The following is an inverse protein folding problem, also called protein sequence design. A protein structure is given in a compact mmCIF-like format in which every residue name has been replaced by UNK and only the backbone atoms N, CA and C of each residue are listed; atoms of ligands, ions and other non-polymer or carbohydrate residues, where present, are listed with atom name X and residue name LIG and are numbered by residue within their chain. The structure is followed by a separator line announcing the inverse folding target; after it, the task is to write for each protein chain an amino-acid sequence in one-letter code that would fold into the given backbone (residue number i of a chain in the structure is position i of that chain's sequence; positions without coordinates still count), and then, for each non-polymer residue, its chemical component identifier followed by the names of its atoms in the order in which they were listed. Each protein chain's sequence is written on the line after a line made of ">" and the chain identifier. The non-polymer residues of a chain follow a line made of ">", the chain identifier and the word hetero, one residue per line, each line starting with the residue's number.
data_IF_950488027708
#
_entry.id   IF_950488027708
#
_cell.length_a   1.000
_cell.length_b   1.000
_cell.length_c   1.000
_cell.angle_alpha   90.00
_cell.angle_beta   90.00
_cell.angle_gamma   90.00
#
_symmetry.space_group_name_H-M   'P 1'
#
loop_
_entity.id
_entity.type
_entity.pdbx_description
1 polymer ?
#
# COMPACT_ATOMS: atom_id res chain seq x y z
N UNK A 1 -6.45 45.22 38.47
CA UNK A 1 -6.91 43.91 37.93
C UNK A 1 -6.29 42.83 37.06
N UNK A 2 -5.14 42.13 37.72
CA UNK A 2 -4.23 41.23 36.81
C UNK A 2 -5.51 40.08 36.20
N UNK A 3 -5.46 39.91 35.33
CA UNK A 3 -6.32 38.59 34.77
C UNK A 3 -5.01 37.32 34.48
N UNK A 4 -5.10 36.33 35.74
CA UNK A 4 -4.60 35.45 35.35
C UNK A 4 -5.30 34.62 34.00
N UNK A 5 -4.15 34.12 33.10
CA UNK A 5 -4.63 33.72 32.68
C UNK A 5 -4.22 31.81 32.93
N UNK A 6 -5.12 31.05 33.01
CA UNK A 6 -4.93 29.25 33.09
C UNK A 6 -4.91 28.64 31.67
N UNK A 7 -3.35 28.40 31.93
CA UNK A 7 -2.44 27.54 30.82
C UNK A 7 -3.27 26.36 31.60
N UNK A 8 -4.20 25.71 30.59
CA UNK A 8 -4.66 24.47 30.95
C UNK A 8 -3.79 23.41 30.40
N UNK A 9 -2.85 22.26 31.07
CA UNK A 9 -2.03 22.31 30.70
C UNK A 9 -2.48 20.16 30.62
N UNK A 10 -2.25 20.12 29.13
CA UNK A 10 -2.91 18.58 29.26
C UNK A 10 -2.14 18.11 29.44
N UNK A 11 -2.67 17.16 30.60
CA UNK A 11 -2.02 15.92 31.13
C UNK A 11 -1.53 14.92 30.25
N UNK A 12 -0.05 14.62 29.74
CA UNK A 12 -0.10 13.69 28.83
C UNK A 12 -0.03 12.08 30.05
N UNK A 13 -0.81 11.46 29.92
CA UNK A 13 -0.97 10.63 31.24
C UNK A 13 -0.74 8.78 30.18
N UNK A 14 0.81 9.06 29.78
CA UNK A 14 1.40 7.66 30.05
C UNK A 14 1.14 6.68 30.66
N UNK A 15 -0.16 5.83 29.84
CA UNK A 15 -0.65 4.89 31.15
C UNK A 15 0.88 3.62 30.13
N UNK A 16 2.09 3.89 31.09
CA UNK A 16 2.71 2.45 31.07
C UNK A 16 1.58 1.65 31.67
N UNK A 17 1.81 0.45 31.25
CA UNK A 17 0.69 -0.80 31.42
C UNK A 17 1.31 -1.91 31.26
N UNK A 18 2.16 -2.74 32.09
CA UNK A 18 2.27 -4.12 32.17
C UNK A 18 3.01 -4.76 30.70
N UNK A 19 4.57 -4.53 31.20
CA UNK A 19 5.17 -5.49 29.98
C UNK A 19 4.51 -6.86 30.68
N UNK A 20 3.97 -7.16 30.06
CA UNK A 20 4.22 -9.42 29.61
C UNK A 20 5.46 -9.36 29.31
N UNK A 21 6.43 -9.94 29.27
CA UNK A 21 7.29 -10.50 28.63
C UNK A 21 7.64 -11.97 28.40
N UNK A 22 6.88 -12.10 27.20
CA UNK A 22 7.36 -13.20 26.62
C UNK A 22 8.61 -12.94 25.70
N UNK A 23 9.20 -13.55 25.93
CA UNK A 23 10.46 -13.52 25.28
C UNK A 23 11.68 -12.26 25.12
N UNK A 24 13.00 -12.49 24.91
CA UNK A 24 13.34 -11.12 25.22
C UNK A 24 13.62 -9.97 24.13
N UNK A 25 12.95 -9.26 24.26
CA UNK A 25 12.71 -8.32 23.45
C UNK A 25 11.80 -7.84 22.56
N UNK A 26 10.26 -8.65 23.31
CA UNK A 26 8.87 -8.04 23.35
C UNK A 26 8.48 -7.16 23.97
N UNK A 27 7.82 -5.75 23.15
CA UNK A 27 7.06 -5.24 24.18
C UNK A 27 5.73 -4.69 23.94
N UNK A 28 5.12 -4.86 24.58
CA UNK A 28 3.34 -4.95 24.06
C UNK A 28 2.77 -3.20 24.62
N UNK A 29 2.60 -2.44 23.49
CA UNK A 29 1.34 -1.38 24.29
C UNK A 29 -0.05 -1.41 23.77
N UNK A 30 -0.48 -1.47 25.07
CA UNK A 30 -2.03 -1.14 25.12
C UNK A 30 -2.61 0.10 24.51
N UNK A 31 -2.88 0.48 23.95
CA UNK A 31 -4.07 1.85 23.59
C UNK A 31 -4.98 1.78 23.86
N UNK A 32 -5.60 2.42 25.09
CA UNK A 32 -7.14 3.13 25.45
C UNK A 32 -7.67 4.05 24.59
N UNK A 33 -6.89 4.89 24.30
CA UNK A 33 -7.36 5.99 23.98
C UNK A 33 -7.86 5.44 22.51
N UNK A 34 -9.35 6.94 22.33
CA UNK A 34 -9.44 6.72 20.41
C UNK A 34 -8.82 7.63 19.73
N UNK A 35 -8.80 6.96 18.43
CA UNK A 35 -7.99 7.43 17.68
C UNK A 35 -8.70 7.24 16.13
N UNK A 36 -8.62 7.70 14.95
CA UNK A 36 -8.79 7.80 13.98
C UNK A 36 -8.44 7.66 13.16
N UNK A 37 -7.19 7.65 13.06
CA UNK A 37 -5.91 7.54 11.99
C UNK A 37 -4.81 6.74 12.66
N UNK A 38 -4.13 6.22 11.49
CA UNK A 38 -2.63 5.21 12.03
C UNK A 38 -1.57 6.42 11.17
N UNK A 39 -0.55 6.28 12.17
CA UNK A 39 1.10 7.31 11.38
C UNK A 39 1.88 5.62 11.44
N UNK A 40 2.73 5.44 10.98
CA UNK A 40 3.79 4.44 11.49
C UNK A 40 5.44 5.06 10.49
N UNK A 41 6.09 5.26 11.31
CA UNK A 41 7.32 5.63 10.87
C UNK A 41 8.75 4.33 11.30
N UNK A 42 8.42 3.30 10.23
CA UNK A 42 9.15 2.05 11.12
C UNK A 42 10.75 1.85 10.31
N UNK A 43 11.61 3.09 9.87
CA UNK A 43 12.70 2.77 9.08
C UNK A 43 13.15 1.42 8.71
N UNK A 44 13.76 0.77 9.42
CA UNK A 44 14.07 -0.79 9.32
C UNK A 44 13.55 -2.16 9.34
N UNK A 45 11.95 -1.72 9.45
CA UNK A 45 11.42 -2.70 10.34
C UNK A 45 9.93 -3.26 9.47
N UNK A 46 9.72 -4.60 9.28
CA UNK A 46 8.34 -5.11 8.94
C UNK A 46 6.88 -4.88 9.84
N UNK A 47 6.54 -4.40 9.00
CA UNK A 47 4.96 -3.37 9.45
C UNK A 47 3.93 -4.22 9.17
N UNK A 48 3.10 -4.89 10.43
CA UNK A 48 2.03 -5.04 10.01
C UNK A 48 1.05 -5.11 10.84
N UNK A 49 -0.43 -4.55 10.16
CA UNK A 49 -1.59 -4.31 10.32
C UNK A 49 -2.53 -5.59 9.99
N UNK A 50 -3.34 -5.80 11.23
CA UNK A 50 -4.23 -6.61 11.42
C UNK A 50 -5.28 -6.36 12.25
N UNK A 51 -6.71 -6.73 11.96
CA UNK A 51 -7.73 -7.18 12.81
C UNK A 51 -7.12 -7.70 14.30
N UNK A 52 -7.66 -6.55 15.36
CA UNK A 52 -7.59 -7.31 16.61
C UNK A 52 -8.32 -8.66 17.21
N UNK A 53 -8.38 -9.71 17.34
CA UNK A 53 -9.16 -10.84 17.16
C UNK A 53 -10.30 -10.47 18.59
N UNK A 54 -9.92 -9.99 19.70
CA UNK A 54 -10.63 -9.86 20.74
C UNK A 54 -10.87 -8.18 20.92
N UNK A 55 -11.00 -7.44 20.20
CA UNK A 55 -11.33 -5.56 19.99
C UNK A 55 -10.20 -4.98 20.94
N UNK A 56 -9.16 -5.47 21.46
CA UNK A 56 -8.40 -4.61 22.15
C UNK A 56 -6.86 -3.99 21.12
N UNK A 57 -7.12 -3.01 21.41
CA UNK A 57 -5.75 -2.22 20.65
C UNK A 57 -4.37 -2.63 21.19
N UNK A 58 -3.48 -2.78 20.48
CA UNK A 58 -2.41 -3.29 20.84
C UNK A 58 -0.98 -2.64 19.79
N UNK A 59 -0.42 -2.33 20.70
CA UNK A 59 1.12 -2.42 19.12
C UNK A 59 2.47 -3.12 20.10
N UNK A 60 2.71 -4.51 19.23
CA UNK A 60 3.41 -5.34 19.74
C UNK A 60 4.99 -5.21 18.98
N UNK A 61 6.29 -4.90 19.45
CA UNK A 61 7.22 -4.04 18.67
C UNK A 61 8.57 -5.33 19.37
N UNK A 62 9.53 -5.37 18.87
CA UNK A 62 10.76 -6.27 19.21
C UNK A 62 11.46 -4.93 19.60
N UNK A 63 12.03 -4.62 20.56
CA UNK A 63 13.04 -3.90 21.10
C UNK A 63 14.00 -4.91 21.61
N UNK A 64 15.14 -4.59 20.42
CA UNK A 64 16.52 -5.39 20.57
C UNK A 64 17.56 -3.96 20.38
N UNK A 65 18.92 -4.30 21.17
CA UNK A 65 19.92 -3.47 21.10
C UNK A 65 19.63 -1.99 21.30
N UNK A 66 19.75 -1.17 20.64
CA UNK A 66 20.01 0.22 20.70
C UNK A 66 18.66 0.82 20.21
N UNK A 67 17.42 0.35 19.91
CA UNK A 67 16.26 0.43 19.39
C UNK A 67 15.24 0.64 20.43
N UNK A 68 14.18 1.01 19.96
CA UNK A 68 12.87 0.99 21.15
C UNK A 68 12.17 2.06 20.30
N UNK A 69 10.41 1.86 19.98
CA UNK A 69 9.49 2.43 20.20
C UNK A 69 8.83 2.96 21.56
N UNK A 70 8.05 3.92 20.32
CA UNK A 70 6.89 4.88 21.28
C UNK A 70 5.73 4.23 19.89
N UNK A 71 4.68 4.20 21.07
CA UNK A 71 2.74 3.97 20.22
C UNK A 71 2.02 4.84 21.25
N UNK A 72 2.16 6.19 20.65
CA UNK A 72 1.17 6.84 21.37
C UNK A 72 -0.09 7.72 20.66
N UNK A 73 -1.48 7.91 21.16
CA UNK A 73 -2.13 9.00 20.47
C UNK A 73 -2.04 10.49 20.43
N UNK A 74 -1.69 10.63 19.69
CA UNK A 74 -1.72 12.40 19.32
C UNK A 74 -2.58 12.79 18.71
N UNK A 75 -3.86 13.55 18.63
CA UNK A 75 -4.71 14.30 18.32
C UNK A 75 -5.94 13.62 17.71
N UNK A 76 -5.77 12.40 17.61
CA UNK A 76 -6.83 11.10 17.19
C UNK A 76 -6.19 10.68 16.38
N UNK A 77 -4.28 10.84 16.32
CA UNK A 77 -3.54 9.95 15.42
C UNK A 77 -3.13 8.69 16.50
N UNK A 78 -3.09 7.79 16.12
CA UNK A 78 -2.05 6.35 16.65
C UNK A 78 -0.73 6.60 16.00
N UNK A 79 0.53 7.44 16.86
CA UNK A 79 1.60 7.10 16.39
C UNK A 79 2.81 6.24 16.29
N UNK A 80 3.02 5.79 15.76
CA UNK A 80 3.57 4.37 16.49
C UNK A 80 5.84 5.05 15.31
N UNK A 81 6.48 5.37 16.60
CA UNK A 81 7.61 6.17 15.79
C UNK A 81 8.84 4.86 16.35
N UNK A 82 10.05 4.51 15.47
CA UNK A 82 11.00 3.89 15.72
C UNK A 82 12.68 5.14 15.85
N UNK A 83 12.99 4.79 17.30
CA UNK A 83 13.92 5.44 18.32
C UNK A 83 15.38 4.85 18.42
N UNK A 84 16.80 5.24 18.35
CA UNK A 84 17.85 4.85 17.97
C UNK A 84 18.35 5.40 19.35
N UNK A 85 18.96 4.56 20.53
CA UNK A 85 19.61 5.21 21.64
C UNK A 85 21.28 5.51 21.40
N UNK A 86 21.78 6.64 21.52
CA UNK A 86 22.85 7.04 21.40
C UNK A 86 23.87 6.40 21.44
N UNK A 87 24.18 5.17 22.56
CA UNK A 87 25.40 4.64 22.26
C UNK A 87 25.01 3.06 21.85
N UNK A 88 25.45 2.33 20.75
CA UNK A 88 25.44 0.96 20.89
C UNK A 88 26.59 0.51 20.49
N UNK A 89 27.01 -0.39 21.30
CA UNK A 89 28.52 -1.39 20.96
C UNK A 89 28.00 -2.41 20.55
N UNK A 90 27.05 -2.78 19.65
CA UNK A 90 26.55 -4.30 19.06
C UNK A 90 26.42 -4.28 17.75
N UNK A 91 27.10 -4.27 16.91
CA UNK A 91 27.59 -3.89 15.25
C UNK A 91 26.47 -5.12 14.64
N UNK A 92 26.07 -6.15 15.44
CA UNK A 92 25.83 -7.61 14.78
C UNK A 92 24.26 -6.90 15.21
N UNK A 93 22.95 -6.69 15.40
CA UNK A 93 21.97 -7.36 15.33
C UNK A 93 21.03 -8.31 14.06
N UNK A 94 21.46 -9.35 14.40
CA UNK A 94 20.96 -10.43 13.43
C UNK A 94 19.58 -10.70 13.41
N UNK A 95 18.40 -10.08 12.62
CA UNK A 95 17.24 -10.71 13.22
C UNK A 95 15.88 -9.83 12.80
N UNK A 96 14.93 -10.58 12.31
CA UNK A 96 13.93 -9.12 11.36
C UNK A 96 12.82 -8.76 13.11
N UNK A 97 13.06 -7.29 12.60
CA UNK A 97 12.63 -6.04 13.05
C UNK A 97 11.15 -6.25 12.82
N UNK A 98 10.01 -6.60 13.90
CA UNK A 98 9.21 -6.33 14.06
C UNK A 98 7.77 -5.69 14.41
N UNK A 99 6.86 -5.07 14.02
CA UNK A 99 6.13 -4.07 14.30
C UNK A 99 4.41 -4.28 14.09
N UNK A 100 3.87 -5.38 15.24
CA UNK A 100 2.23 -5.56 14.73
C UNK A 100 1.41 -4.86 15.21
N UNK A 101 0.67 -3.95 14.61
CA UNK A 101 -0.21 -3.23 15.00
C UNK A 101 -1.86 -4.36 15.34
N UNK A 102 -2.15 -4.39 16.37
CA UNK A 102 -3.61 -5.00 16.20
C UNK A 102 -4.86 -4.18 16.81
N UNK A 103 -5.75 -3.21 15.81
CA UNK A 103 -6.70 -2.61 15.73
C UNK A 103 -8.30 -3.31 15.85
N UNK A 104 -8.83 -2.30 16.19
CA UNK A 104 -10.52 -2.92 16.50
C UNK A 104 -10.93 -2.80 14.50
N UNK A 105 -12.09 -3.70 14.61
CA UNK A 105 -13.14 -3.43 13.49
C UNK A 105 -13.96 -2.38 13.00
N UNK A 106 -13.06 -1.18 12.75
CA UNK A 106 -13.48 0.35 12.37
C UNK A 106 -12.92 0.57 11.24
N UNK A 107 -13.99 2.25 10.30
CA UNK A 107 -13.11 2.37 9.35
C UNK A 107 -12.25 3.22 10.10
N UNK A 108 -10.92 3.73 9.77
CA UNK A 108 -9.86 4.11 9.76
C UNK A 108 -9.82 5.29 8.83
N UNK A 109 -9.60 6.72 9.00
CA UNK A 109 -9.76 7.80 8.59
C UNK A 109 -8.71 7.95 7.34
N UNK A 110 -7.96 7.68 8.13
CA UNK A 110 -6.08 7.24 7.09
C UNK A 110 -5.29 6.30 8.07
N UNK A 111 -4.67 5.60 7.27
CA UNK A 111 -3.59 4.76 7.32
C UNK A 111 -1.93 5.29 6.80
N UNK A 112 -1.71 5.96 7.46
CA UNK A 112 0.18 6.25 6.64
C UNK A 112 1.27 5.21 7.32
N UNK A 113 1.85 4.71 6.33
CA UNK A 113 3.32 3.65 6.79
C UNK A 113 4.22 3.99 5.85
N UNK A 114 5.46 4.54 6.33
CA UNK A 114 6.53 4.49 5.79
C UNK A 114 7.54 3.92 6.14
N UNK A 115 8.50 3.21 5.66
CA UNK A 115 9.88 2.59 5.99
C UNK A 115 10.76 2.49 4.82
N UNK A 116 12.11 2.72 5.35
CA UNK A 116 13.07 2.66 4.64
C UNK A 116 12.87 1.18 3.87
N UNK A 117 13.21 0.49 4.99
CA UNK A 117 13.40 -1.36 4.64
C UNK A 117 12.99 -1.82 5.47
N UNK A 118 12.15 -2.93 4.88
CA UNK A 118 11.32 -3.63 5.66
C UNK A 118 9.63 -3.75 5.19
N UNK A 119 9.00 -5.19 4.86
CA UNK A 119 7.97 -5.01 4.94
C UNK A 119 6.77 -4.52 5.10
N UNK A 120 6.03 -3.97 4.42
CA UNK A 120 4.41 -3.23 4.67
C UNK A 120 3.72 -4.68 4.21
N UNK A 121 2.85 -5.11 5.59
CA UNK A 121 1.46 -5.90 5.43
C UNK A 121 0.42 -5.73 5.59
N UNK A 122 -0.87 -5.41 4.98
CA UNK A 122 -2.09 -4.68 5.56
C UNK A 122 -2.88 -6.03 5.95
N UNK A 123 -3.46 -6.57 7.03
CA UNK A 123 -4.10 -7.76 6.62
C UNK A 123 -5.71 -7.94 6.08
N UNK A 124 -6.43 -8.92 5.89
CA UNK A 124 -7.80 -8.78 5.77
C UNK A 124 -8.65 -8.15 6.97
N UNK A 125 -9.54 -6.94 6.47
CA UNK A 125 -10.44 -6.98 7.78
C UNK A 125 -10.14 -5.39 8.37
N UNK A 126 -8.78 -5.04 8.20
CA UNK A 126 -8.51 -3.67 8.37
C UNK A 126 -9.36 -2.74 7.08
N UNK A 127 -9.96 -1.76 7.51
CA UNK A 127 -10.52 -0.99 7.10
C UNK A 127 -10.40 0.66 6.46
N UNK A 128 -10.32 1.08 5.63
CA UNK A 128 -9.95 2.98 5.50
C UNK A 128 -10.24 3.77 4.82
N UNK A 129 -10.24 4.52 5.03
CA UNK A 129 -10.94 5.71 3.84
C UNK A 129 -9.65 5.89 3.09
N UNK A 130 -8.59 6.44 3.79
CA UNK A 130 -7.85 6.45 2.85
C UNK A 130 -6.03 5.77 3.42
N UNK A 131 -5.67 5.12 2.60
CA UNK A 131 -4.00 4.50 2.73
C UNK A 131 -2.97 5.16 2.40
N UNK A 132 -1.89 5.74 2.92
CA UNK A 132 -0.59 6.03 1.97
C UNK A 132 0.62 5.05 2.49
N UNK A 133 1.23 4.59 1.71
CA UNK A 133 2.15 3.58 1.87
C UNK A 133 3.48 3.39 1.33
N UNK A 134 4.74 3.59 1.58
CA UNK A 134 5.50 4.06 1.41
C UNK A 134 7.21 2.93 1.89
N UNK A 135 7.62 3.01 0.63
CA UNK A 135 9.35 1.61 1.12
C UNK A 135 10.12 2.42 0.29
N UNK A 136 11.39 2.45 0.93
CA UNK A 136 12.43 2.37 -0.44
C UNK A 136 12.84 1.20 -0.56
N UNK A 137 13.09 -0.22 0.33
CA UNK A 137 13.52 -1.09 -0.15
C UNK A 137 12.69 -1.89 0.56
N UNK A 138 11.36 -2.55 -0.11
CA UNK A 138 10.89 -3.54 0.76
C UNK A 138 9.62 -3.99 0.20
N UNK A 139 9.18 -4.91 0.19
CA UNK A 139 7.51 -5.47 -0.35
C UNK A 139 6.25 -4.90 0.28
N UNK A 140 5.39 -4.11 -0.41
CA UNK A 140 4.06 -3.59 0.60
C UNK A 140 2.55 -4.65 0.01
N UNK A 141 2.14 -5.22 0.73
CA UNK A 141 0.96 -6.53 0.59
C UNK A 141 -0.06 -5.73 1.18
N UNK A 142 -1.02 -5.91 0.10
CA UNK A 142 -2.51 -5.10 0.93
C UNK A 142 -3.46 -5.59 0.58
N UNK A 143 -4.47 -6.74 1.82
CA UNK A 143 -5.87 -6.87 2.02
C UNK A 143 -6.58 -6.31 2.68
N UNK A 144 -7.57 -5.41 2.32
CA UNK A 144 -8.15 -4.36 2.70
C UNK A 144 -9.10 -3.71 2.09
N UNK A 145 -9.96 -3.13 2.48
CA UNK A 145 -10.91 -2.05 2.53
C UNK A 145 -11.06 -0.97 2.28
N UNK A 146 -10.58 -0.32 1.25
CA UNK A 146 -10.05 0.99 0.97
C UNK A 146 -11.71 1.81 0.47
N UNK A 147 -11.88 3.12 1.01
CA UNK A 147 -13.06 3.23 -0.16
C UNK A 147 -12.54 4.76 -0.81
N UNK A 148 -11.74 5.78 -0.68
CA UNK A 148 -11.31 7.28 -0.75
C UNK A 148 -9.77 6.24 -1.59
N UNK A 149 -9.01 6.57 -1.17
CA UNK A 149 -7.41 7.09 -2.22
C UNK A 149 -6.52 5.88 -1.13
N UNK A 150 -6.10 4.93 -2.14
CA UNK A 150 -4.70 4.09 -1.60
C UNK A 150 -3.64 4.15 -2.37
N UNK A 151 -2.70 5.51 -2.19
CA UNK A 151 -1.38 4.99 -2.55
C UNK A 151 -0.29 4.30 -2.27
N UNK A 152 0.79 3.58 -3.09
CA UNK A 152 1.27 3.08 -2.32
C UNK A 152 2.66 3.29 -3.11
N UNK A 153 3.84 2.78 -2.74
CA UNK A 153 5.15 3.86 -3.52
C UNK A 153 6.38 2.77 -2.72
N UNK A 154 6.68 2.37 -3.88
CA UNK A 154 8.56 1.75 -3.62
C UNK A 154 9.62 1.80 -4.74
N UNK A 155 10.65 1.80 -3.93
CA UNK A 155 11.93 2.33 -4.78
C UNK A 155 12.15 1.03 -5.64
N UNK A 156 12.24 -0.15 -4.77
CA UNK A 156 13.06 -1.41 -5.05
C UNK A 156 11.76 -2.65 -3.97
N UNK A 157 11.23 -3.07 -4.41
CA UNK A 157 10.08 -4.21 -3.71
C UNK A 157 8.64 -4.28 -4.89
N UNK A 158 8.12 -5.60 -4.74
CA UNK A 158 7.39 -6.10 -5.43
C UNK A 158 5.79 -5.60 -4.44
N UNK A 159 4.98 -4.87 -5.11
CA UNK A 159 3.70 -4.61 -4.64
C UNK A 159 2.39 -5.83 -4.88
N UNK A 160 1.79 -6.52 -3.61
CA UNK A 160 0.67 -7.48 -4.15
C UNK A 160 -0.69 -6.60 -3.41
N UNK A 161 -1.71 -6.14 -4.31
CA UNK A 161 -2.34 -5.54 -3.89
C UNK A 161 -4.00 -5.87 -4.06
N UNK A 162 -4.81 -6.66 -3.30
CA UNK A 162 -6.08 -6.70 -3.21
C UNK A 162 -6.79 -5.93 -2.29
N UNK A 163 -8.08 -5.11 -3.06
CA UNK A 163 -8.53 -4.40 -2.06
C UNK A 163 -10.41 -4.82 -2.65
N UNK A 164 -10.92 -4.96 -1.34
CA UNK A 164 -12.56 -5.57 -1.56
C UNK A 164 -13.35 -4.23 -1.65
N UNK A 165 -14.60 -4.30 -1.92
CA UNK A 165 -15.46 -3.23 -2.29
C UNK A 165 -15.17 -2.32 -3.79
N UNK A 166 -15.63 -1.15 -3.82
CA UNK A 166 -15.47 0.14 -4.46
C UNK A 166 -14.49 0.91 -3.80
N UNK A 167 -13.72 2.03 -4.51
CA UNK A 167 -13.12 2.84 -4.30
C UNK A 167 -12.66 3.72 -5.22
N UNK A 168 -12.73 4.94 -4.69
CA UNK A 168 -12.44 6.38 -5.76
C UNK A 168 -10.72 6.03 -6.32
N UNK A 169 -9.83 6.08 -6.19
CA UNK A 169 -8.18 5.78 -6.62
C UNK A 169 -7.54 5.21 -5.87
N UNK A 170 -7.00 4.58 -6.77
CA UNK A 170 -5.92 3.35 -6.89
C UNK A 170 -4.64 4.19 -7.64
N UNK A 171 -3.78 4.31 -7.16
CA UNK A 171 -2.18 4.45 -7.23
C UNK A 171 -1.17 3.99 -7.12
N UNK A 172 -0.49 3.00 -7.77
CA UNK A 172 0.18 2.13 -7.33
C UNK A 172 1.99 2.46 -8.00
N UNK A 173 3.19 2.65 -7.48
CA UNK A 173 4.29 3.06 -8.20
C UNK A 173 5.30 2.39 -7.65
N UNK A 174 6.68 2.02 -8.66
CA UNK A 174 7.70 1.15 -8.40
C UNK A 174 8.99 1.47 -9.40
N UNK A 175 10.28 1.82 -8.87
CA UNK A 175 11.58 1.77 -10.22
C UNK A 175 11.64 0.60 -10.19
N UNK A 176 11.89 -0.54 -9.18
CA UNK A 176 12.55 -1.76 -9.72
C UNK A 176 11.51 -2.84 -8.86
N UNK A 177 10.61 -3.09 -9.58
CA UNK A 177 9.83 -4.64 -8.72
C UNK A 177 8.44 -4.77 -9.40
N UNK A 178 7.71 -6.04 -9.78
CA UNK A 178 6.29 -6.16 -10.22
C UNK A 178 5.21 -5.77 -8.83
N UNK A 179 4.23 -5.70 -9.96
CA UNK A 179 2.43 -4.68 -9.46
C UNK A 179 2.31 -6.20 -9.61
N UNK A 180 0.98 -6.64 -9.01
CA UNK A 180 0.24 -7.44 -8.58
C UNK A 180 -0.57 -6.68 -8.40
N UNK A 181 -2.18 -6.39 -9.23
CA UNK A 181 -3.23 -5.97 -8.69
C UNK A 181 -4.17 -6.79 -8.86
N UNK A 182 -5.12 -7.51 -7.80
CA UNK A 182 -6.00 -8.21 -8.01
C UNK A 182 -7.62 -7.82 -7.79
N UNK A 183 -8.44 -8.40 -8.07
CA UNK A 183 -9.94 -8.53 -7.51
C UNK A 183 -10.02 -6.73 -6.76
N UNK A 184 -9.87 -5.97 -7.63
CA UNK A 184 -9.95 -4.67 -7.41
C UNK A 184 -10.97 -3.54 -8.12
N UNK A 185 -12.50 -2.79 -7.70
CA UNK A 185 -12.90 -2.27 -8.19
C UNK A 185 -12.66 -0.55 -7.91
N UNK A 186 -12.27 0.07 -8.89
CA UNK A 186 -12.42 2.12 -8.72
C UNK A 186 -12.73 2.53 -9.57
N UNK A 187 -12.97 3.95 -9.42
CA UNK A 187 -13.42 4.61 -10.24
C UNK A 187 -11.65 4.72 -11.32
N UNK A 188 -10.48 5.27 -10.36
CA UNK A 188 -9.50 5.52 -11.35
C UNK A 188 -8.29 4.43 -10.88
N UNK A 189 -7.51 4.05 -11.85
CA UNK A 189 -6.60 3.21 -11.28
C UNK A 189 -5.42 3.71 -12.09
N UNK A 190 -4.08 3.88 -11.56
CA UNK A 190 -3.47 4.58 -11.84
C UNK A 190 -1.93 3.25 -11.99
N UNK A 191 -1.23 2.84 -12.56
CA UNK A 191 -0.04 2.15 -12.31
C UNK A 191 1.07 2.61 -13.10
N UNK A 192 2.22 2.03 -12.62
CA UNK A 192 3.81 3.07 -12.79
C UNK A 192 4.52 1.89 -12.43
N UNK A 193 5.53 1.54 -13.21
CA UNK A 193 6.37 0.80 -13.35
C UNK A 193 7.73 0.93 -13.86
N UNK A 194 9.21 1.31 -13.77
CA UNK A 194 10.39 1.48 -14.15
C UNK A 194 10.86 0.26 -14.86
N UNK A 195 10.97 -0.75 -14.31
CA UNK A 195 11.49 -2.13 -14.45
C UNK A 195 10.86 -3.05 -13.52
N UNK A 196 10.08 -3.81 -14.46
CA UNK A 196 9.42 -5.13 -13.87
C UNK A 196 7.73 -5.23 -14.45
N UNK A 197 7.66 -6.76 -13.95
CA UNK A 197 5.85 -6.75 -14.58
C UNK A 197 4.99 -6.46 -13.72
N UNK A 198 3.79 -5.31 -15.21
CA UNK A 198 2.72 -5.34 -14.15
C UNK A 198 1.79 -6.34 -14.50
N UNK A 199 1.10 -6.85 -13.98
CA UNK A 199 -0.06 -7.85 -13.41
C UNK A 199 -1.27 -7.39 -13.45
N UNK A 200 -2.26 -7.19 -13.75
CA UNK A 200 -3.80 -6.52 -13.31
C UNK A 200 -4.72 -7.92 -13.36
N UNK A 201 -5.33 -8.34 -12.48
CA UNK A 201 -6.37 -9.43 -12.83
C UNK A 201 -7.56 -9.35 -11.97
N UNK A 202 -9.03 -9.42 -12.99
CA UNK A 202 -10.16 -9.00 -12.59
C UNK A 202 -10.44 -7.84 -11.81
N UNK A 203 -9.76 -6.80 -12.59
CA UNK A 203 -10.05 -5.26 -12.45
C UNK A 203 -9.98 -4.55 -13.04
N UNK A 204 -12.05 -3.52 -12.33
CA UNK A 204 -12.50 -3.19 -13.40
C UNK A 204 -12.20 -1.34 -12.86
N UNK A 205 -11.83 -0.38 -13.67
CA UNK A 205 -11.82 0.82 -13.49
C UNK A 205 -12.69 1.70 -13.96
N UNK A 206 -13.88 2.24 -13.24
CA UNK A 206 -14.96 2.03 -14.27
C UNK A 206 -15.42 3.71 -14.89
N UNK A 207 -13.88 4.92 -14.58
CA UNK A 207 -13.67 5.80 -15.46
C UNK A 207 -12.33 5.69 -16.53
N UNK A 208 -11.34 5.11 -15.75
CA UNK A 208 -9.77 5.32 -16.21
C UNK A 208 -8.88 4.21 -15.56
N UNK A 209 -8.35 3.48 -16.04
CA UNK A 209 -7.14 2.48 -16.22
C UNK A 209 -5.93 3.28 -16.94
N UNK A 210 -4.91 3.79 -16.17
CA UNK A 210 -3.85 4.40 -16.75
C UNK A 210 -2.26 3.37 -16.51
N UNK A 211 -2.19 2.53 -17.16
CA UNK A 211 -0.79 1.75 -17.11
C UNK A 211 0.67 1.91 -17.58
N UNK A 212 1.96 2.84 -17.15
CA UNK A 212 2.67 3.08 -17.66
C UNK A 212 4.21 2.30 -17.09
N UNK A 213 4.57 1.79 -18.30
CA UNK A 213 6.16 0.75 -17.75
C UNK A 213 6.97 1.34 -19.13
N UNK A 214 8.42 1.46 -18.10
CA UNK A 214 9.59 1.99 -19.21
C UNK A 214 10.48 0.42 -19.66
N UNK A 215 10.21 -0.54 -18.58
CA UNK A 215 10.77 -1.64 -19.54
C UNK A 215 10.22 -3.20 -18.38
N UNK A 216 9.41 -2.94 -19.10
CA UNK A 216 8.50 -4.10 -18.14
C UNK A 216 6.95 -4.45 -19.51
N UNK A 217 7.03 -6.11 -19.31
CA UNK A 217 5.81 -6.53 -19.32
C UNK A 217 4.57 -6.00 -19.02
N UNK A 218 3.38 -6.03 -19.48
CA UNK A 218 1.79 -5.27 -18.74
C UNK A 218 1.01 -6.73 -19.39
N UNK A 219 0.72 -7.36 -18.07
CA UNK A 219 -0.16 -7.98 -18.42
C UNK A 219 -2.32 -7.99 -17.58
N UNK A 220 -2.41 -8.19 -18.63
CA UNK A 220 -4.01 -8.32 -18.32
C UNK A 220 -5.08 -9.34 -18.21
N UNK A 221 -5.94 -9.53 -16.89
CA UNK A 221 -6.61 -11.02 -17.01
C UNK A 221 -7.90 -10.15 -16.85
N UNK A 222 -9.11 -10.72 -17.27
CA UNK A 222 -10.38 -9.99 -17.09
C UNK A 222 -10.46 -8.93 -16.59
N UNK A 223 -9.64 -7.57 -17.17
CA UNK A 223 -10.24 -6.41 -17.10
C UNK A 223 -11.32 -5.88 -17.80
N UNK A 224 -11.76 -4.77 -17.16
CA UNK A 224 -12.37 -3.53 -17.80
C UNK A 224 -12.08 -2.44 -17.01
N UNK A 225 -12.55 -1.60 -18.17
CA UNK A 225 -12.72 0.33 -17.56
C UNK A 225 -13.50 1.28 -18.40
N UNK A 226 -13.42 2.20 -18.41
CA UNK A 226 -14.08 3.05 -19.30
C UNK A 226 -13.19 3.62 -20.08
N UNK A 227 -12.04 4.07 -19.55
CA UNK A 227 -11.23 4.31 -20.49
C UNK A 227 -9.87 3.81 -20.58
N UNK A 228 -9.04 3.10 -21.17
CA UNK A 228 -8.13 1.91 -20.79
C UNK A 228 -6.75 2.77 -21.48
N UNK A 229 -5.75 3.22 -20.83
CA UNK A 229 -4.59 3.82 -21.65
C UNK A 229 -3.54 2.59 -21.32
N UNK A 230 -2.21 2.56 -22.10
CA UNK A 230 -1.07 1.37 -21.85
C UNK A 230 0.09 2.20 -22.50
N UNK A 231 0.87 2.56 -22.12
CA UNK A 231 1.98 2.67 -22.35
C UNK A 231 3.46 2.27 -21.97
N UNK A 232 3.97 1.33 -23.13
CA UNK A 232 5.26 0.83 -22.91
C UNK A 232 6.40 1.26 -23.38
N UNK A 233 7.76 1.24 -23.17
CA UNK A 233 8.81 1.56 -23.96
C UNK A 233 9.52 0.37 -24.23
N UNK A 234 9.69 -0.87 -23.62
CA UNK A 234 10.59 -1.72 -23.77
C UNK A 234 9.38 -2.99 -23.18
N UNK A 235 8.23 -3.24 -23.80
CA UNK A 235 7.37 -4.14 -23.16
C UNK A 235 6.24 -5.26 -23.89
N UNK A 236 6.45 -5.91 -23.78
CA UNK A 236 4.92 -6.66 -24.74
C UNK A 236 3.83 -6.20 -23.50
N UNK A 237 2.76 -6.23 -24.48
CA UNK A 237 1.83 -5.60 -23.80
C UNK A 237 0.36 -6.82 -23.95
N UNK A 238 -0.17 -7.91 -23.04
CA UNK A 238 -0.84 -8.90 -23.13
C UNK A 238 -2.28 -8.80 -22.55
N UNK A 239 -3.32 -9.19 -22.72
CA UNK A 239 -4.41 -9.85 -22.33
C UNK A 239 -6.07 -10.06 -22.40
N UNK A 240 -6.88 -10.18 -21.54
CA UNK A 240 -8.24 -9.62 -22.15
C UNK A 240 -9.00 -9.12 -21.08
N UNK A 241 -9.89 -8.54 -22.12
CA UNK A 241 -10.73 -7.48 -21.67
C UNK A 241 -12.20 -8.16 -21.69
N UNK A 242 -12.74 -7.30 -20.56
CA UNK A 242 -14.27 -8.19 -20.30
C UNK A 242 -14.73 -7.75 -21.43
N UNK A 243 -15.27 -6.39 -21.52
CA UNK A 243 -16.35 -5.36 -22.73
C UNK A 243 -15.56 -5.22 -24.08
N UNK A 244 -15.80 -5.17 -24.90
CA UNK A 244 -15.59 -4.66 -26.38
C UNK A 244 -15.29 -3.34 -26.26
N UNK A 245 -14.23 -2.86 -26.91
CA UNK A 245 -13.33 -1.57 -26.96
C UNK A 245 -13.14 -0.70 -28.52
N UNK A 246 -13.15 0.64 -28.42
CA UNK A 246 -12.27 1.12 -29.60
C UNK A 246 -11.41 0.96 -29.37
N UNK A 247 -10.52 0.21 -30.08
CA UNK A 247 -9.08 0.28 -29.74
C UNK A 247 -8.08 1.39 -31.07
N UNK A 248 -7.12 1.97 -30.64
CA UNK A 248 -5.98 2.53 -31.11
C UNK A 248 -5.02 1.92 -30.39
N UNK A 249 -4.47 0.95 -31.27
CA UNK A 249 -3.00 0.29 -30.79
C UNK A 249 -1.69 0.37 -32.04
N UNK A 250 -0.55 0.34 -31.24
CA UNK A 250 0.98 0.96 -31.93
C UNK A 250 1.95 0.25 -31.32
N UNK A 251 2.48 -0.53 -32.44
CA UNK A 251 3.90 -0.52 -31.70
C UNK A 251 4.89 -0.19 -33.13
N UNK A 252 5.95 0.51 -32.76
CA UNK A 252 7.31 0.65 -34.01
C UNK A 252 7.64 -0.29 -34.06
N UNK A 253 7.94 -1.47 -32.97
CA UNK A 253 8.83 -2.41 -33.40
C UNK A 253 8.31 -3.63 -32.65
N UNK A 254 7.12 -4.76 -33.29
CA UNK A 254 6.60 -5.63 -32.80
C UNK A 254 5.17 -5.31 -33.24
N UNK A 255 5.00 -7.00 -33.40
CA UNK A 255 3.25 -7.29 -34.00
C UNK A 255 1.97 -6.68 -32.86
N UNK A 256 1.18 -6.16 -33.51
CA UNK A 256 -0.23 -5.71 -32.92
C UNK A 256 -0.99 -6.53 -33.76
N UNK A 257 -2.07 -7.15 -32.08
CA UNK A 257 -3.15 -8.18 -32.25
C UNK A 257 -4.62 -8.11 -31.43
N UNK A 258 -5.28 -7.07 -31.91
CA UNK A 258 -5.90 -6.48 -31.21
C UNK A 258 -7.47 -7.08 -32.11
N UNK A 259 -8.74 -7.18 -31.12
CA UNK A 259 -10.02 -7.16 -31.46
C UNK A 259 -10.39 -5.77 -32.62
N UNK A 260 -11.03 -6.28 -33.25
CA UNK A 260 -11.74 -5.41 -34.62
C UNK A 260 -13.10 -4.87 -33.99
N UNK A 261 -13.37 -4.93 -32.35
CA UNK A 261 -14.38 -4.14 -32.22
C UNK A 261 -14.82 -2.96 -32.15
N UNK A 262 -15.62 -2.27 -31.91
CA UNK A 262 -16.44 -1.29 -31.49
C UNK A 262 -17.30 -1.29 -30.74
N UNK A 263 -16.31 -1.16 -29.35
CA UNK A 263 -17.15 -0.77 -28.15
C UNK A 263 -17.79 1.20 -27.86
N UNK A 264 -18.03 1.22 -26.86
CA UNK A 264 -18.50 2.69 -26.53
C UNK A 264 -17.04 3.22 -26.09
N UNK A 265 -16.57 2.41 -24.96
CA UNK A 265 -15.24 2.96 -24.44
C UNK A 265 -13.96 3.04 -25.52
N UNK A 266 -13.18 3.76 -25.32
CA UNK A 266 -12.06 3.74 -25.67
C UNK A 266 -10.13 2.91 -24.85
N UNK A 267 -9.49 1.83 -26.10
CA UNK A 267 -8.65 1.44 -25.28
C UNK A 267 -7.46 1.73 -26.16
N UNK A 268 -6.34 2.74 -25.57
CA UNK A 268 -5.27 3.24 -26.58
C UNK A 268 -3.64 2.22 -25.88
N UNK A 269 -3.39 2.01 -26.75
CA UNK A 269 -2.18 0.82 -26.18
C UNK A 269 -0.61 1.28 -27.14
N UNK A 270 0.07 2.05 -26.41
CA UNK A 270 1.23 2.37 -27.13
C UNK A 270 2.43 1.20 -26.45
N UNK A 271 3.69 0.86 -27.80
CA UNK A 271 4.65 0.40 -27.32
C UNK A 271 5.94 0.81 -28.03
N UNK A 272 7.12 1.20 -27.68
CA UNK A 272 7.93 1.37 -28.74
C UNK A 272 8.75 0.13 -29.36
N UNK A 273 9.08 -0.87 -28.36
CA UNK A 273 9.23 -2.59 -28.70
C UNK A 273 8.79 -3.26 -27.91
N UNK A 274 7.94 -3.66 -28.43
CA UNK A 274 7.30 -5.32 -28.19
C UNK A 274 5.99 -5.35 -29.00
N UNK A 275 5.14 -6.41 -28.87
CA UNK A 275 4.42 -7.11 -29.08
C UNK A 275 3.03 -6.51 -28.37
N UNK A 276 1.96 -6.21 -29.13
CA UNK A 276 0.17 -5.97 -28.37
C UNK A 276 -0.63 -7.18 -28.54
N UNK A 277 -0.85 -7.78 -27.70
CA UNK A 277 -1.78 -8.55 -27.84
C UNK A 277 -3.01 -8.88 -27.08
N UNK A 278 -3.94 -8.39 -27.26
CA UNK A 278 -5.68 -8.44 -26.48
C UNK A 278 -6.37 -9.13 -27.47
N UNK A 279 -6.95 -9.75 -26.04
CA UNK A 279 -8.51 -10.76 -26.54
C UNK A 279 -9.72 -10.19 -26.05
N UNK A 280 -11.10 -10.13 -26.34
CA UNK A 280 -11.93 -10.60 -25.20
C UNK A 280 -12.28 -11.85 -24.74
N UNK A 281 -12.77 -11.75 -23.67
CA UNK A 281 -13.44 -13.15 -23.03
C UNK A 281 -14.95 -13.52 -23.20
#
# INVERSE_FOLDING_TARGET
>A
MKRIMKIASAAVLIVLMAASCRGEGEKTFEITESFSSIEVDGSETNIILKPSPDGKIRVVVDERNSVYYTAEVEKGVLKVERHKRAIDFNIFSLGDKKVEIMVEDKVYRNVSISVASGKIEIEEGVKAEDMDLSSSSGNIKVYSTVRGELEATTTSGNMDIEIKGEMEKLELSTKSGSLFLSLTEAEEVQLESTSGTIKVSEVKAKEKMTISSASGSVRLEKCDGGEINIETTSGSVKGTLLSPKTFDAASVSGSVSVPSSKGKDECTIRTVSGSIDISLE
#
